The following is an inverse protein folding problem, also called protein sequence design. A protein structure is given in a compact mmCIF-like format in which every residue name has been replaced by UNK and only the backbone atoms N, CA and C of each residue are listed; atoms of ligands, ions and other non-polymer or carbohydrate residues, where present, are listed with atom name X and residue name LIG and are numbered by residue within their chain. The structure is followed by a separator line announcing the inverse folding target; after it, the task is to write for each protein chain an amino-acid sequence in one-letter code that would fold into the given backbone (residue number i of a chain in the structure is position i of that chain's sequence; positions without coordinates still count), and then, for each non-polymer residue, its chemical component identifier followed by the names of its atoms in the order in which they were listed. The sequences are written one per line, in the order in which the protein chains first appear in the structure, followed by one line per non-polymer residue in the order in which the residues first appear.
data_IF_636190656504
#
_entry.id   IF_636190656504
#
_cell.length_a   1.000
_cell.length_b   1.000
_cell.length_c   1.000
_cell.angle_alpha   90.00
_cell.angle_beta   90.00
_cell.angle_gamma   90.00
#
_symmetry.space_group_name_H-M   'P 1'
#
loop_
_entity.id
_entity.type
_entity.pdbx_description
1 polymer ?
#
# COMPACT_ATOMS: atom_id res chain seq x y z
N UNK A 1 14.88 9.53 14.36
CA UNK A 1 15.13 9.69 12.40
C UNK A 1 16.32 9.89 12.15
N UNK A 2 17.32 9.60 11.35
CA UNK A 2 18.77 9.98 10.80
C UNK A 2 18.94 10.69 9.91
N UNK A 3 18.27 12.11 9.78
CA UNK A 3 18.16 12.90 8.63
C UNK A 3 20.04 13.22 8.63
N UNK A 4 20.47 13.44 9.13
CA UNK A 4 21.91 13.60 8.87
C UNK A 4 22.73 12.80 8.04
N UNK A 5 22.29 11.53 8.28
CA UNK A 5 22.81 10.36 7.60
C UNK A 5 22.02 10.08 6.16
N UNK A 6 21.40 11.10 5.40
CA UNK A 6 20.78 11.37 4.38
C UNK A 6 21.35 12.26 3.51
N UNK A 7 22.03 11.80 2.57
CA UNK A 7 21.95 13.46 1.57
C UNK A 7 21.12 13.61 1.17
N UNK A 8 20.21 12.99 0.22
CA UNK A 8 19.31 13.68 -0.47
C UNK A 8 17.76 12.61 -0.47
N UNK A 9 16.58 12.57 -0.35
CA UNK A 9 15.75 12.12 -0.04
C UNK A 9 15.26 11.94 -1.81
N UNK A 10 14.66 11.12 -2.22
CA UNK A 10 13.62 10.96 -3.63
C UNK A 10 12.61 10.77 -3.25
N UNK A 11 11.46 10.85 -3.83
CA UNK A 11 10.10 10.18 -3.43
C UNK A 11 9.83 9.87 -5.10
N UNK A 12 9.56 8.83 -5.54
CA UNK A 12 9.03 8.60 -6.64
C UNK A 12 7.54 7.75 -6.67
N UNK A 13 6.63 8.48 -7.10
CA UNK A 13 4.97 7.67 -7.13
C UNK A 13 4.70 7.39 -5.74
N UNK A 14 5.52 7.93 -5.01
CA UNK A 14 4.87 7.92 -3.47
C UNK A 14 4.28 8.77 -2.99
N UNK A 15 3.68 8.53 -1.43
CA UNK A 15 2.95 9.23 -0.55
C UNK A 15 3.94 10.48 0.02
N UNK A 16 4.62 11.23 -0.25
CA UNK A 16 5.31 12.21 0.88
C UNK A 16 4.52 13.40 1.28
N UNK A 17 4.61 12.73 3.10
CA UNK A 17 3.58 13.72 4.24
C UNK A 17 4.91 14.75 3.77
N UNK A 18 3.86 16.47 3.75
CA UNK A 18 4.22 17.09 4.44
C UNK A 18 4.16 17.46 6.19
N UNK A 19 5.14 18.29 6.20
CA UNK A 19 5.38 18.41 8.41
C UNK A 19 4.12 18.96 8.65
N UNK A 20 3.53 18.34 9.34
CA UNK A 20 2.53 18.28 9.78
C UNK A 20 1.04 17.12 9.40
N UNK A 21 1.50 16.74 8.64
CA UNK A 21 0.26 16.02 7.88
C UNK A 21 0.22 14.50 8.56
N UNK A 22 -0.41 13.87 8.74
CA UNK A 22 -0.47 12.48 9.18
C UNK A 22 -0.39 11.17 7.87
N UNK A 23 -0.35 10.23 8.16
CA UNK A 23 -0.50 8.99 7.18
C UNK A 23 -2.01 8.99 6.63
N UNK A 24 -2.53 9.66 7.77
CA UNK A 24 -4.47 8.95 7.58
C UNK A 24 -4.63 10.04 6.83
N UNK A 25 -4.33 11.18 6.88
CA UNK A 25 -4.54 12.30 6.21
C UNK A 25 -4.38 11.94 4.80
N UNK A 26 -3.67 11.61 4.77
CA UNK A 26 -3.02 10.95 2.80
C UNK A 26 -3.69 9.65 2.50
N UNK A 27 -4.28 9.10 3.50
CA UNK A 27 -5.16 7.68 3.18
C UNK A 27 -6.60 8.51 2.41
N UNK A 28 -7.55 9.32 3.57
CA UNK A 28 -8.35 10.16 3.07
C UNK A 28 -8.28 10.68 1.83
N UNK A 29 -7.57 11.20 1.21
CA UNK A 29 -7.37 12.02 0.02
C UNK A 29 -6.78 11.36 -1.19
N UNK A 30 -6.20 10.50 -0.95
CA UNK A 30 -5.96 9.42 -1.69
C UNK A 30 -7.34 8.15 -2.71
N UNK A 31 -7.65 8.01 -1.43
CA UNK A 31 -8.97 6.91 -1.94
C UNK A 31 -10.01 7.01 -2.25
N UNK A 32 -10.16 8.23 -2.73
CA UNK A 32 -11.41 8.88 -3.68
C UNK A 32 -11.26 8.77 -5.20
N UNK A 33 -10.03 8.06 -5.83
CA UNK A 33 -9.79 8.03 -7.58
C UNK A 33 -9.41 7.08 -8.54
N UNK A 34 -9.52 5.78 -7.24
CA UNK A 34 -9.55 4.84 -8.36
C UNK A 34 -9.96 3.29 -8.29
N UNK A 35 -10.90 3.13 -8.91
CA UNK A 35 -11.95 2.13 -8.40
C UNK A 35 -10.70 0.51 -9.08
N UNK A 36 -10.27 0.91 -9.88
CA UNK A 36 -9.29 -0.24 -9.73
C UNK A 36 -8.28 -0.83 -8.90
N UNK A 37 -7.70 0.22 -8.24
CA UNK A 37 -7.04 0.42 -7.02
C UNK A 37 -7.53 -0.75 -5.74
N UNK A 38 -8.65 -0.43 -5.56
CA UNK A 38 -9.88 -1.15 -4.44
C UNK A 38 -10.18 -2.26 -4.79
N UNK A 39 -10.81 -2.21 -6.48
CA UNK A 39 -10.79 -4.03 -7.40
C UNK A 39 -9.72 -4.75 -6.66
N UNK A 40 -8.47 -4.14 -7.22
CA UNK A 40 -6.94 -5.27 -7.20
C UNK A 40 -6.73 -5.91 -5.83
N UNK A 41 -7.51 -5.09 -4.48
CA UNK A 41 -7.18 -5.26 -3.45
C UNK A 41 -7.67 -6.55 -2.72
N UNK A 42 -6.79 -7.67 -1.99
CA UNK A 42 -7.49 -8.22 -1.03
C UNK A 42 -7.22 -8.39 0.49
N UNK A 43 -8.05 -7.98 1.29
CA UNK A 43 -8.15 -8.23 2.44
C UNK A 43 -8.11 -8.84 2.86
N UNK A 44 -6.71 -9.50 3.83
CA UNK A 44 -6.55 -10.56 5.06
C UNK A 44 -7.00 -10.52 6.43
N UNK A 45 -7.82 -11.71 6.93
CA UNK A 45 -8.31 -11.81 8.17
C UNK A 45 -7.50 -12.96 8.88
N UNK A 46 -6.61 -12.16 9.83
CA UNK A 46 -5.95 -13.31 10.13
C UNK A 46 -6.14 -13.75 11.59
N UNK A 47 -6.93 -12.67 12.05
CA UNK A 47 -7.42 -13.07 13.48
C UNK A 47 -9.08 -13.33 13.35
N UNK A 48 -9.45 -13.90 12.36
CA UNK A 48 -10.96 -13.90 12.38
C UNK A 48 -11.55 -13.01 11.30
N UNK A 49 -12.74 -13.42 10.35
CA UNK A 49 -13.50 -12.59 9.43
C UNK A 49 -14.05 -11.63 10.03
N UNK A 50 -14.83 -11.72 11.48
CA UNK A 50 -15.12 -10.61 12.44
C UNK A 50 -14.54 -9.51 12.80
N UNK A 51 -13.00 -9.73 12.68
CA UNK A 51 -12.17 -8.28 13.40
C UNK A 51 -11.70 -7.91 11.98
N UNK A 52 -10.79 -6.47 12.18
CA UNK A 52 -10.41 -6.19 11.53
C UNK A 52 -9.27 -6.34 10.60
N UNK A 53 -9.21 -6.67 9.14
CA UNK A 53 -8.22 -7.13 8.53
C UNK A 53 -7.14 -6.88 8.82
N UNK A 54 -5.99 -7.60 8.91
CA UNK A 54 -4.63 -7.86 9.42
C UNK A 54 -3.28 -7.16 8.17
N UNK A 55 -4.08 -7.57 7.11
CA UNK A 55 -2.85 -7.42 5.91
C UNK A 55 -3.83 -6.83 4.63
N UNK A 56 -3.45 -6.32 3.46
CA UNK A 56 -3.90 -6.11 2.13
C UNK A 56 -2.93 -7.09 1.14
N UNK A 57 -3.63 -7.66 0.14
CA UNK A 57 -2.41 -8.05 -0.76
C UNK A 57 -3.05 -7.97 -1.66
N UNK A 58 -2.72 -7.96 -3.34
CA UNK A 58 -3.02 -7.78 -4.32
C UNK A 58 -3.28 -8.99 -5.64
N UNK A 59 -4.56 -8.99 -6.08
CA UNK A 59 -4.68 -10.07 -7.24
C UNK A 59 -3.76 -10.43 -8.15
N UNK A 60 -3.55 -11.35 -8.33
CA UNK A 60 -2.34 -11.51 -9.66
C UNK A 60 -2.55 -11.74 -10.71
N UNK A 61 -4.11 -11.53 -10.94
CA UNK A 61 -4.61 -11.50 -12.33
C UNK A 61 -4.64 -10.38 -12.57
N UNK A 62 -4.82 -9.10 -11.61
CA UNK A 62 -5.06 -8.08 -11.98
C UNK A 62 -3.42 -7.21 -11.88
N UNK A 63 -2.37 -7.79 -11.80
CA UNK A 63 -1.01 -7.01 -11.55
C UNK A 63 -0.56 -6.33 -12.98
N UNK A 64 -1.03 -6.85 -13.98
CA UNK A 64 -0.44 -6.75 -15.37
C UNK A 64 -1.58 -5.19 -15.68
N UNK A 65 -2.45 -5.10 -15.44
CA UNK A 65 -4.03 -4.11 -15.43
C UNK A 65 -3.45 -3.04 -14.76
N UNK A 66 -3.07 -3.03 -13.62
CA UNK A 66 -3.16 -2.28 -12.53
C UNK A 66 -2.02 -1.63 -11.99
N UNK A 67 -0.74 -2.45 -12.21
CA UNK A 67 0.26 -1.86 -11.81
C UNK A 67 1.98 -1.93 -13.16
N UNK A 68 1.41 -2.92 -13.75
CA UNK A 68 2.72 -3.30 -15.13
C UNK A 68 2.24 -3.31 -16.01
N UNK A 69 1.06 -2.68 -16.54
CA UNK A 69 0.35 -2.08 -17.53
C UNK A 69 1.52 -2.09 -18.86
N UNK A 70 2.62 -1.13 -18.20
CA UNK A 70 3.68 -0.70 -19.52
C UNK A 70 4.76 -1.51 -19.13
N UNK A 71 4.76 -3.08 -18.29
CA UNK A 71 6.16 -3.48 -18.07
C UNK A 71 5.94 -4.83 -18.78
N UNK A 72 7.28 -5.32 -19.48
CA UNK A 72 7.52 -6.64 -20.04
C UNK A 72 6.40 -7.91 -18.97
N UNK A 73 6.34 -9.17 -20.20
CA UNK A 73 6.05 -10.06 -19.40
C UNK A 73 6.93 -10.49 -18.31
N UNK A 74 8.14 -10.61 -18.31
CA UNK A 74 8.66 -11.25 -17.43
C UNK A 74 8.96 -10.90 -16.39
N UNK A 75 9.02 -9.51 -15.84
CA UNK A 75 8.52 -8.30 -14.62
C UNK A 75 7.37 -8.58 -14.33
N UNK A 76 6.40 -9.06 -15.10
CA UNK A 76 4.96 -9.61 -14.46
C UNK A 76 5.13 -10.72 -13.67
N UNK A 77 5.63 -11.52 -14.31
CA UNK A 77 5.65 -13.06 -14.00
C UNK A 77 6.59 -12.87 -12.33
N UNK A 78 7.82 -12.14 -12.74
CA UNK A 78 8.78 -12.13 -11.26
C UNK A 78 7.71 -11.52 -10.39
N UNK A 79 6.92 -10.59 -10.57
CA UNK A 79 6.18 -9.62 -9.99
C UNK A 79 5.26 -10.35 -8.80
N UNK A 80 4.27 -11.32 -9.88
CA UNK A 80 3.51 -12.55 -9.37
C UNK A 80 3.65 -13.50 -8.13
N UNK A 81 5.06 -13.67 -8.45
CA UNK A 81 5.48 -14.81 -7.12
C UNK A 81 6.75 -13.90 -6.11
N UNK A 82 6.62 -12.58 -6.28
CA UNK A 82 7.55 -12.31 -5.11
C UNK A 82 6.82 -10.97 -4.26
N UNK A 83 5.51 -10.49 -5.21
CA UNK A 83 4.37 -9.46 -3.70
C UNK A 83 4.35 -10.31 -2.92
N UNK A 84 4.31 -9.92 -1.76
CA UNK A 84 4.00 -10.04 -0.48
C UNK A 84 3.03 -9.30 0.08
N UNK A 85 2.08 -9.72 1.11
CA UNK A 85 1.31 -9.19 1.57
C UNK A 85 2.13 -7.77 2.28
N UNK A 86 1.02 -6.40 2.62
CA UNK A 86 1.05 -5.63 3.41
C UNK A 86 0.52 -5.65 4.69
N UNK A 87 1.39 -5.79 5.76
CA UNK A 87 0.63 -6.21 6.80
C UNK A 87 0.29 -4.87 7.10
N UNK A 88 -0.96 -4.20 7.81
CA UNK A 88 -1.08 -3.67 8.37
C UNK A 88 -0.82 -2.90 9.48
N UNK A 89 -0.06 -2.36 10.11
CA UNK A 89 0.51 -1.88 11.74
C UNK A 89 -0.60 -2.38 12.31
N UNK A 90 -0.15 -3.20 13.43
CA UNK A 90 -1.35 -2.74 14.67
C UNK A 90 -1.97 -1.17 14.89
N UNK A 91 -3.03 -0.77 14.66
CA UNK A 91 -3.52 0.20 14.79
C UNK A 91 -3.05 0.35 16.47
N UNK A 92 -2.14 0.50 17.02
CA UNK A 92 -1.70 0.58 18.52
C UNK A 92 -2.03 2.27 18.87
N UNK A 93 -1.94 2.99 18.09
CA UNK A 93 -1.85 4.24 18.58
C UNK A 93 -3.07 5.16 17.78
N UNK A 94 -3.86 5.74 18.42
CA UNK A 94 -5.20 6.64 18.34
C UNK A 94 -6.33 5.90 18.09
N UNK A 95 -7.66 5.46 18.93
CA UNK A 95 -7.99 5.55 18.72
C UNK A 95 -8.54 6.12 20.36
N UNK A 96 -7.94 7.51 20.37
CA UNK A 96 -8.71 8.22 21.70
C UNK A 96 -8.55 9.58 20.84
N UNK A 97 -9.86 10.20 20.81
CA UNK A 97 -10.84 10.97 20.55
C UNK A 97 -12.22 10.81 20.77
#
# INVERSE_FOLDING_TARGET
MFPTKISKAVFISAAKLANGQSTLDLFNQKLGSNDLMQQAQIFLYANGKKNPPTAADFDRSLLKKFIFNLSPPKDIALASVSIRPIPFAPVGEKLHV
#
